data_IF_321588851294
#
_entry.id   IF_321588851294
#
_cell.length_a   1.000
_cell.length_b   1.000
_cell.length_c   1.000
_cell.angle_alpha   90.00
_cell.angle_beta   90.00
_cell.angle_gamma   90.00
#
_symmetry.space_group_name_H-M   'P 1'
#
loop_
_entity.id
_entity.type
_entity.pdbx_description
1 polymer ?
#
# COMPACT_ATOMS: atom_id res chain seq x y z
N UNK A 1 22.32 15.09 -2.11
CA UNK A 1 21.01 15.12 -3.35
C UNK A 1 20.89 13.71 -3.00
N UNK A 2 21.72 12.19 -3.11
CA UNK A 2 21.68 11.03 -3.08
C UNK A 2 21.19 10.00 -2.01
N UNK A 3 21.86 11.15 -0.63
CA UNK A 3 21.21 10.21 0.04
C UNK A 3 19.80 10.62 0.47
N UNK A 4 19.03 11.61 0.26
CA UNK A 4 17.52 11.75 0.16
C UNK A 4 17.13 11.03 -0.43
N UNK A 5 17.46 10.90 -2.23
CA UNK A 5 16.65 10.11 -2.74
C UNK A 5 16.71 8.85 -1.85
N UNK A 6 17.84 7.95 -1.65
CA UNK A 6 18.17 6.71 -1.18
C UNK A 6 17.32 6.69 0.16
N UNK A 7 17.27 7.84 0.90
CA UNK A 7 15.74 7.40 2.38
C UNK A 7 14.61 7.86 1.76
N UNK A 8 14.24 8.31 0.22
CA UNK A 8 12.89 8.47 -0.19
C UNK A 8 12.47 6.75 -0.44
N UNK A 9 13.54 6.27 -1.30
CA UNK A 9 13.37 4.97 -1.93
C UNK A 9 13.21 3.50 -0.86
N UNK A 10 13.99 3.82 0.48
CA UNK A 10 13.79 3.22 1.62
C UNK A 10 12.14 3.30 2.19
N UNK A 11 11.88 4.76 2.28
CA UNK A 11 10.66 4.69 2.77
C UNK A 11 9.43 4.31 2.35
N UNK A 12 9.66 4.46 0.94
CA UNK A 12 8.39 4.18 -0.01
C UNK A 12 8.82 2.59 -0.60
N UNK A 13 9.77 2.04 -0.72
CA UNK A 13 9.73 0.27 -0.14
C UNK A 13 9.37 0.15 1.09
N UNK A 14 9.90 0.60 2.19
CA UNK A 14 8.58 -0.17 3.58
C UNK A 14 7.63 0.22 3.30
N UNK A 15 6.87 1.68 3.11
CA UNK A 15 5.35 1.36 2.93
C UNK A 15 4.64 0.85 1.69
N UNK A 16 5.26 0.86 0.93
CA UNK A 16 4.74 -0.31 0.13
C UNK A 16 4.22 -1.70 0.43
N UNK A 17 5.76 -2.11 1.62
CA UNK A 17 5.35 -3.45 2.20
C UNK A 17 4.35 -3.41 3.43
N UNK A 18 4.49 -2.13 4.10
CA UNK A 18 3.50 -2.58 5.15
C UNK A 18 2.07 -2.12 4.56
N UNK A 19 1.90 -1.61 3.46
CA UNK A 19 0.29 -1.29 3.12
C UNK A 19 -0.36 -2.59 1.92
N UNK A 20 0.85 -3.52 1.57
CA UNK A 20 0.62 -5.03 1.20
C UNK A 20 -0.05 -5.92 2.09
N UNK A 21 1.32 -5.93 3.02
CA UNK A 21 0.98 -6.73 4.28
C UNK A 21 -0.64 -6.47 4.65
N UNK A 22 -0.90 -5.27 5.32
CA UNK A 22 -2.13 -4.47 5.92
C UNK A 22 -3.35 -4.85 4.77
N UNK A 23 -3.55 -4.77 3.68
CA UNK A 23 -4.20 -5.12 2.59
C UNK A 23 -4.74 -6.57 2.58
N UNK A 24 -3.33 -7.85 2.25
CA UNK A 24 -3.78 -8.72 2.66
C UNK A 24 -4.10 -9.22 3.73
N UNK A 25 -3.79 -9.10 5.02
CA UNK A 25 -4.27 -9.63 6.33
C UNK A 25 -5.77 -9.25 6.60
N UNK A 26 -6.12 -7.62 5.98
CA UNK A 26 -7.43 -7.49 5.84
C UNK A 26 -7.87 -8.46 5.02
N UNK A 27 -7.91 -8.96 3.96
CA UNK A 27 -8.35 -9.53 3.00
C UNK A 27 -8.65 -11.26 3.67
N UNK A 28 -7.60 -11.63 4.10
CA UNK A 28 -7.62 -12.59 4.93
C UNK A 28 -8.91 -12.87 5.73
N UNK A 29 -8.89 -11.91 6.87
CA UNK A 29 -10.21 -11.78 7.57
C UNK A 29 -11.25 -11.20 7.37
N UNK A 30 -11.50 -11.05 6.35
CA UNK A 30 -12.67 -10.82 5.24
C UNK A 30 -13.09 -12.04 4.95
N UNK A 31 -12.15 -13.47 4.25
CA UNK A 31 -12.41 -13.98 3.57
C UNK A 31 -13.07 -15.26 5.13
N UNK A 32 -12.21 -14.84 5.99
CA UNK A 32 -12.61 -16.10 7.19
C UNK A 32 -14.28 -15.68 7.38
N UNK A 33 -14.64 -14.21 7.70
CA UNK A 33 -16.04 -14.17 7.88
C UNK A 33 -16.88 -14.53 6.87
N UNK A 34 -16.53 -14.96 6.21
CA UNK A 34 -17.73 -15.49 4.60
C UNK A 34 -18.10 -14.68 3.99
N UNK A 35 -17.26 -13.07 4.30
CA UNK A 35 -17.66 -12.14 3.07
C UNK A 35 -17.27 -12.34 1.75
N UNK A 36 -18.36 -12.27 0.61
CA UNK A 36 -17.89 -12.11 -0.78
C UNK A 36 -17.11 -11.11 -1.42
N UNK A 37 -16.02 -11.47 -1.17
CA UNK A 37 -14.68 -10.04 -1.63
C UNK A 37 -14.96 -9.34 -2.78
N UNK A 38 -15.95 -10.31 -3.62
CA UNK A 38 -16.06 -9.90 -5.32
C UNK A 38 -16.99 -10.86 -6.05
N UNK A 39 -17.89 -10.13 -6.60
CA UNK A 39 -19.31 -10.53 -7.23
C UNK A 39 -18.84 -10.90 -8.64
N UNK A 40 -18.43 -10.01 -9.26
CA UNK A 40 -17.81 -10.02 -10.63
C UNK A 40 -16.40 -9.75 -10.75
N UNK A 41 -16.26 -9.40 -11.87
CA UNK A 41 -14.65 -8.77 -12.42
C UNK A 41 -14.69 -7.76 -12.61
N UNK A 42 -15.96 -7.15 -13.00
CA UNK A 42 -15.93 -5.73 -12.78
C UNK A 42 -15.55 -5.28 -10.95
N UNK A 43 -16.04 -5.59 -10.09
CA UNK A 43 -15.48 -5.58 -8.57
C UNK A 43 -14.10 -5.80 -8.64
N UNK A 44 -13.55 -6.72 -8.97
CA UNK A 44 -12.59 -7.42 -8.88
C UNK A 44 -11.42 -6.13 -9.19
N UNK A 45 -11.77 -5.57 -10.58
CA UNK A 45 -11.27 -4.20 -11.43
C UNK A 45 -11.02 -3.13 -10.62
N UNK A 46 -12.32 -2.74 -9.56
CA UNK A 46 -12.48 -1.45 -9.36
C UNK A 46 -11.96 -1.45 -7.87
N UNK A 47 -11.74 -2.67 -7.24
CA UNK A 47 -11.16 -2.89 -5.79
C UNK A 47 -9.75 -3.09 -6.00
N UNK A 48 -9.40 -3.69 -7.34
CA UNK A 48 -7.76 -3.53 -7.60
C UNK A 48 -7.04 -2.02 -7.78
N UNK A 49 -8.03 -0.85 -8.46
CA UNK A 49 -8.32 0.24 -8.79
C UNK A 49 -8.35 0.73 -7.25
N UNK A 50 -8.71 0.79 -6.73
CA UNK A 50 -8.78 1.32 -4.94
C UNK A 50 -7.27 1.22 -4.21
N UNK A 51 -7.15 -0.47 -4.22
CA UNK A 51 -5.97 -0.29 -3.63
C UNK A 51 -4.73 -0.07 -4.48
N UNK A 52 -4.57 -0.01 -5.90
CA UNK A 52 -3.30 1.22 -6.43
C UNK A 52 -3.28 2.54 -5.99
N UNK A 53 -4.48 2.98 -5.72
CA UNK A 53 -4.43 4.25 -5.46
C UNK A 53 -3.78 3.90 -4.19
N UNK A 54 -4.71 4.07 -2.90
CA UNK A 54 -4.24 3.70 -1.20
C UNK A 54 -2.94 3.22 -1.50
N UNK A 55 -2.34 2.03 -1.95
CA UNK A 55 -0.49 2.30 -2.02
C UNK A 55 -0.18 3.03 -2.70
N UNK A 56 -0.03 3.56 -4.08
CA UNK A 56 0.67 4.32 -4.46
C UNK A 56 0.74 5.83 -3.50
N UNK A 57 -0.11 6.30 -3.13
CA UNK A 57 -0.74 8.11 -2.48
C UNK A 57 0.46 7.33 -0.89
N UNK A 58 0.10 5.91 -0.21
CA UNK A 58 0.55 5.93 1.19
C UNK A 58 2.43 5.36 0.99
N UNK A 59 2.80 4.93 -0.04
CA UNK A 59 4.35 4.62 -0.22
C UNK A 59 4.82 6.03 -0.73
N UNK A 60 4.41 6.83 -1.48
CA UNK A 60 4.44 8.43 -1.81
C UNK A 60 4.78 9.13 -0.31
N UNK A 61 3.82 9.16 0.58
CA UNK A 61 3.90 9.51 1.56
C UNK A 61 4.78 8.99 2.52
N UNK A 62 5.08 7.88 2.70
CA UNK A 62 6.03 7.46 3.33
C UNK A 62 7.74 7.66 2.96
N UNK A 63 7.74 7.73 1.73
CA UNK A 63 9.09 7.76 1.04
C UNK A 63 9.40 9.54 1.08
N UNK A 64 7.99 10.46 1.06
CA UNK A 64 8.60 11.85 1.39
C UNK A 64 8.80 11.75 2.86
N UNK A 65 8.08 11.68 3.69
CA UNK A 65 8.20 11.36 5.40
C UNK A 65 9.66 10.80 5.50
N UNK A 66 10.09 9.77 5.05
CA UNK A 66 11.51 9.50 5.46
C UNK A 66 12.65 10.40 4.89
N UNK A 67 12.55 10.88 3.56
CA UNK A 67 13.54 11.63 2.97
C UNK A 67 13.61 12.89 3.61
N UNK A 68 12.35 13.51 4.61
CA UNK A 68 12.37 14.59 5.10
C UNK A 68 12.53 15.23 6.51
N UNK A 69 12.59 13.69 7.17
CA UNK A 69 12.22 13.36 8.89
C UNK A 69 13.62 12.04 9.43
N UNK A 70 14.17 11.74 8.62
CA UNK A 70 14.88 10.55 8.81
C UNK A 70 16.36 11.39 9.32
N UNK A 71 16.50 10.94 9.87
CA UNK A 71 18.10 12.04 10.25
C UNK A 71 18.87 11.80 9.89
#
# INVERSE_FOLDING_TARGET
>A
MIKRVAKFIIGFLVGTIIIYALIYAFGAVLNETGVRLYESESDQQRNFNIVMLIWLVGALATGYFSAKFWK
#
